data_IF_782483391263
#
_entry.id   IF_782483391263
#
_cell.length_a   1.000
_cell.length_b   1.000
_cell.length_c   1.000
_cell.angle_alpha   90.00
_cell.angle_beta   90.00
_cell.angle_gamma   90.00
#
_symmetry.space_group_name_H-M   'P 1'
#
loop_
_entity.id
_entity.type
_entity.pdbx_description
1 polymer ?
#
# COMPACT_ATOMS: atom_id res chain seq x y z
N UNK A 1 22.77 2.68 84.07
CA UNK A 1 22.45 2.33 82.52
C UNK A 1 21.06 3.55 82.50
N UNK A 2 21.47 4.18 81.42
CA UNK A 2 20.11 5.62 81.34
C UNK A 2 19.09 5.12 80.66
N UNK A 3 18.09 5.38 80.42
CA UNK A 3 16.95 5.28 79.66
C UNK A 3 17.52 6.26 78.76
N UNK A 4 16.72 5.45 77.44
CA UNK A 4 16.29 6.73 75.90
C UNK A 4 14.83 6.92 76.04
N UNK A 5 14.76 8.48 76.10
CA UNK A 5 13.75 8.98 75.92
C UNK A 5 13.37 8.87 74.75
N UNK A 6 12.05 8.70 74.01
CA UNK A 6 11.32 8.53 72.54
C UNK A 6 10.88 9.78 72.47
N UNK A 7 11.29 10.96 71.53
CA UNK A 7 10.73 11.94 70.82
C UNK A 7 9.66 11.10 69.79
N UNK A 8 8.48 12.24 70.04
CA UNK A 8 7.44 12.08 69.49
C UNK A 8 7.46 12.58 67.81
N UNK A 9 7.38 11.75 67.22
CA UNK A 9 7.28 12.22 65.36
C UNK A 9 5.98 12.44 65.16
N UNK A 10 6.32 13.93 64.34
CA UNK A 10 5.49 15.01 64.14
C UNK A 10 4.87 14.52 62.75
N UNK A 11 3.28 14.44 62.72
CA UNK A 11 2.59 14.22 61.70
C UNK A 11 2.34 15.34 60.59
N UNK A 12 3.29 15.07 59.27
CA UNK A 12 2.87 15.80 58.08
C UNK A 12 1.58 15.80 57.58
N UNK A 13 0.73 16.69 57.42
CA UNK A 13 -0.45 16.38 56.10
C UNK A 13 -0.16 16.07 54.98
N UNK A 14 -0.88 15.50 54.56
CA UNK A 14 -0.66 14.91 53.12
C UNK A 14 -1.16 15.96 52.05
N UNK A 15 -0.93 16.33 51.33
CA UNK A 15 -1.31 17.42 50.42
C UNK A 15 -2.27 16.68 49.16
N UNK A 16 -3.70 16.58 49.11
CA UNK A 16 -4.81 16.53 48.16
C UNK A 16 -3.77 16.59 46.60
N UNK A 17 -3.19 15.70 46.28
CA UNK A 17 -2.80 15.90 44.49
C UNK A 17 -4.23 16.07 43.94
N UNK A 18 -4.59 16.70 42.89
CA UNK A 18 -5.39 17.43 42.17
C UNK A 18 -5.51 16.19 41.06
N UNK A 19 -6.44 15.36 40.44
CA UNK A 19 -6.56 14.22 39.37
C UNK A 19 -6.24 14.67 38.28
N UNK A 20 -4.88 14.23 38.06
CA UNK A 20 -4.22 14.79 36.18
C UNK A 20 -5.38 14.17 35.40
N UNK A 21 -5.60 15.09 34.35
CA UNK A 21 -6.50 14.98 33.77
C UNK A 21 -5.54 14.21 32.79
N UNK A 22 -6.08 12.80 32.53
CA UNK A 22 -5.97 11.44 31.44
C UNK A 22 -6.01 12.17 30.19
N UNK A 23 -4.67 12.35 29.49
CA UNK A 23 -4.48 12.77 28.44
C UNK A 23 -5.10 11.56 27.35
N UNK A 24 -6.29 11.87 26.87
CA UNK A 24 -7.03 11.14 25.31
C UNK A 24 -6.17 10.29 24.88
N UNK A 25 -5.74 9.37 24.32
CA UNK A 25 -4.85 8.85 23.32
C UNK A 25 -5.08 9.47 22.07
N UNK A 26 -4.30 9.87 20.94
CA UNK A 26 -5.17 10.08 20.19
C UNK A 26 -5.64 9.00 19.26
N UNK A 27 -6.89 9.76 18.69
CA UNK A 27 -7.76 9.36 17.76
C UNK A 27 -6.66 8.08 16.55
N UNK A 28 -6.92 6.90 16.13
CA UNK A 28 -6.61 6.18 15.15
C UNK A 28 -6.90 7.08 13.49
N UNK A 29 -6.03 7.63 13.10
CA UNK A 29 -6.44 9.09 11.83
C UNK A 29 -7.22 7.68 11.37
N UNK A 30 -9.00 7.95 10.57
CA UNK A 30 -9.11 6.80 9.67
C UNK A 30 -8.32 6.82 8.32
N UNK A 31 -8.16 5.67 7.80
CA UNK A 31 -7.02 5.52 6.69
C UNK A 31 -8.29 6.06 5.45
N UNK A 32 -7.20 6.93 4.78
CA UNK A 32 -7.59 7.12 3.28
C UNK A 32 -8.31 6.53 1.98
N UNK A 33 -7.56 5.40 2.34
CA UNK A 33 -8.39 4.36 1.86
C UNK A 33 -8.98 2.79 2.45
N UNK A 34 -9.66 2.30 2.05
CA UNK A 34 -10.32 1.16 2.37
C UNK A 34 -10.29 0.23 1.09
N UNK A 35 -10.24 -1.39 1.36
CA UNK A 35 -10.38 -2.33 0.09
C UNK A 35 -11.99 -2.72 0.02
N UNK A 36 -12.23 -3.00 -1.04
CA UNK A 36 -13.84 -3.47 -1.41
C UNK A 36 -13.77 -4.48 -2.86
N UNK A 37 -14.60 -4.85 -3.33
CA UNK A 37 -14.68 -5.70 -4.30
C UNK A 37 -15.15 -4.84 -5.25
N UNK A 38 -13.84 -4.76 -6.59
CA UNK A 38 -13.76 -3.86 -7.31
C UNK A 38 -14.69 -4.66 -8.84
N UNK A 39 -15.24 -3.28 -9.59
CA UNK A 39 -15.80 -3.40 -11.09
C UNK A 39 -14.97 -3.81 -12.38
N UNK A 40 -13.13 -3.48 -11.84
CA UNK A 40 -12.54 -3.61 -12.81
C UNK A 40 -12.08 -5.41 -12.82
N UNK A 41 -11.47 -5.75 -11.84
CA UNK A 41 -11.15 -6.60 -11.53
C UNK A 41 -11.03 -7.49 -9.58
N UNK A 42 -11.60 -8.52 -9.10
CA UNK A 42 -11.26 -9.32 -8.15
C UNK A 42 -11.79 -8.30 -6.73
N UNK A 43 -10.42 -7.62 -6.04
CA UNK A 43 -10.56 -6.47 -4.96
C UNK A 43 -9.96 -5.01 -5.48
N UNK A 44 -10.45 -3.87 -5.15
CA UNK A 44 -9.60 -3.26 -5.51
C UNK A 44 -9.31 -1.89 -3.96
N UNK A 45 -8.83 -1.05 -4.35
CA UNK A 45 -8.80 -0.01 -3.11
C UNK A 45 -9.43 1.75 -3.35
N UNK A 46 -10.14 1.63 -2.65
CA UNK A 46 -10.93 3.34 -2.89
C UNK A 46 -10.83 4.10 -1.84
N UNK A 47 -10.74 5.27 -2.61
CA UNK A 47 -10.63 6.27 -1.54
C UNK A 47 -11.97 6.43 -0.47
N UNK A 48 -11.44 6.89 0.68
CA UNK A 48 -12.77 7.10 2.46
C UNK A 48 -12.57 8.49 2.12
N UNK A 49 -12.08 9.13 1.57
CA UNK A 49 -12.14 11.11 1.67
C UNK A 49 -11.46 11.39 0.28
N UNK A 50 -11.48 13.01 0.47
CA UNK A 50 -10.97 13.63 -1.23
C UNK A 50 -8.62 13.11 -0.79
N UNK A 51 -8.44 13.50 -1.59
CA UNK A 51 -7.03 12.64 -1.27
C UNK A 51 -6.44 13.57 -3.08
N UNK A 52 -5.83 14.78 -2.40
CA UNK A 52 -5.02 15.74 -2.58
C UNK A 52 -3.94 15.51 -4.13
N UNK A 53 -3.95 15.92 -4.69
CA UNK A 53 -2.65 15.54 -5.80
C UNK A 53 -1.15 15.64 -5.43
N UNK A 54 -0.67 14.86 -5.69
CA UNK A 54 0.98 14.75 -5.42
C UNK A 54 0.78 14.14 -3.75
N UNK A 55 -0.18 13.52 -3.12
CA UNK A 55 -0.16 13.10 -1.80
C UNK A 55 0.08 11.44 -2.04
N UNK A 56 0.94 11.73 -1.16
CA UNK A 56 1.68 9.67 -0.91
C UNK A 56 0.03 8.85 -0.05
N UNK A 57 -0.10 8.41 -0.61
CA UNK A 57 -1.39 7.32 -0.05
C UNK A 57 -0.96 6.11 0.63
N UNK A 58 0.18 5.28 -0.07
CA UNK A 58 0.42 4.23 0.55
C UNK A 58 1.80 3.37 0.02
N UNK A 59 2.42 3.37 0.89
CA UNK A 59 3.50 2.11 0.48
C UNK A 59 3.26 0.96 -0.70
N UNK A 60 3.95 0.58 -1.34
CA UNK A 60 4.08 -0.63 -1.94
C UNK A 60 4.58 -1.85 -1.17
N UNK A 61 4.05 -2.64 -0.41
CA UNK A 61 4.87 -3.32 0.51
C UNK A 61 4.68 -4.97 0.31
N UNK A 62 5.60 -5.68 0.33
CA UNK A 62 6.19 -6.98 0.23
C UNK A 62 7.33 -7.75 0.66
N UNK A 63 7.81 -8.85 0.51
CA UNK A 63 9.05 -9.56 0.11
C UNK A 63 10.06 -9.17 -0.58
N UNK A 64 11.32 -8.29 -0.60
CA UNK A 64 11.89 -8.34 -1.11
C UNK A 64 12.71 -9.70 -1.70
N UNK A 65 12.97 -9.63 -3.27
CA UNK A 65 13.95 -11.16 -3.75
C UNK A 65 14.34 -10.53 -4.96
N UNK A 66 15.48 -11.38 -5.47
CA UNK A 66 15.69 -11.28 -6.70
C UNK A 66 14.97 -11.66 -7.73
N UNK A 67 15.29 -10.91 -9.03
CA UNK A 67 14.68 -11.49 -10.37
C UNK A 67 14.19 -12.92 -10.21
N UNK A 68 15.64 -13.53 -9.98
CA UNK A 68 15.90 -14.95 -9.82
C UNK A 68 14.98 -15.98 -9.27
N UNK A 69 14.84 -15.26 -7.80
CA UNK A 69 13.95 -15.74 -7.33
C UNK A 69 12.36 -15.64 -7.16
N UNK A 70 12.16 -14.63 -8.22
CA UNK A 70 10.63 -14.49 -8.77
C UNK A 70 10.00 -15.20 -9.38
N UNK A 71 11.00 -15.36 -10.43
CA UNK A 71 10.40 -16.46 -11.30
C UNK A 71 10.34 -18.10 -11.24
N UNK A 72 11.20 -18.19 -9.84
CA UNK A 72 10.33 -19.46 -8.92
C UNK A 72 9.36 -19.30 -7.77
N UNK A 73 8.80 -18.54 -8.16
CA UNK A 73 7.89 -18.16 -7.24
C UNK A 73 6.50 -18.95 -7.82
N UNK A 74 6.02 -19.51 -7.06
CA UNK A 74 4.31 -20.21 -7.19
C UNK A 74 3.53 -19.33 -7.48
N UNK A 75 2.76 -19.50 -8.36
CA UNK A 75 1.75 -18.83 -8.74
C UNK A 75 0.93 -18.43 -8.01
N UNK A 76 0.71 -16.30 -7.38
CA UNK A 76 -0.12 -16.54 -6.94
C UNK A 76 -1.79 -16.63 -7.11
N UNK A 77 -2.35 -17.08 -8.40
CA UNK A 77 -3.67 -17.91 -8.65
C UNK A 77 -3.29 -18.57 -9.83
N UNK A 78 -3.62 -20.35 -8.93
CA UNK A 78 -3.58 -21.13 -10.22
C UNK A 78 -4.43 -21.18 -11.17
N UNK A 79 -5.33 -20.42 -11.30
CA UNK A 79 -6.06 -20.47 -12.20
C UNK A 79 -6.19 -19.25 -12.99
N UNK A 80 -4.78 -17.99 -12.77
CA UNK A 80 -4.85 -16.90 -13.44
C UNK A 80 -3.13 -17.15 -13.32
N UNK A 81 -2.42 -17.75 -13.59
CA UNK A 81 -0.68 -17.53 -13.64
C UNK A 81 -0.29 -16.21 -14.34
N UNK A 82 -1.27 -15.65 -14.72
CA UNK A 82 -0.65 -13.79 -15.12
C UNK A 82 -1.40 -12.65 -14.35
N UNK A 83 -1.91 -13.32 -12.83
CA UNK A 83 -2.30 -12.75 -11.91
C UNK A 83 -1.12 -12.54 -10.87
N UNK A 84 -0.44 -11.85 -10.48
CA UNK A 84 0.77 -11.75 -9.79
C UNK A 84 0.62 -10.24 -9.05
N UNK A 85 1.50 -10.35 -7.96
CA UNK A 85 1.77 -9.16 -7.23
C UNK A 85 3.04 -8.84 -6.69
N UNK A 86 3.95 -8.40 -7.92
CA UNK A 86 5.03 -8.77 -8.56
C UNK A 86 5.55 -6.89 -8.68
N UNK A 87 6.51 -6.25 -7.82
CA UNK A 87 6.79 -4.95 -8.47
C UNK A 87 7.88 -4.94 -8.70
N UNK A 88 8.97 -4.61 -9.70
CA UNK A 88 10.26 -4.29 -10.33
C UNK A 88 11.05 -3.35 -9.48
N UNK A 89 11.83 -3.42 -8.88
CA UNK A 89 12.71 -1.89 -8.53
C UNK A 89 14.01 -1.81 -9.58
N UNK A 90 14.18 -0.65 -9.73
CA UNK A 90 15.59 -0.19 -9.63
C UNK A 90 16.58 -0.39 -10.23
N UNK A 91 16.64 -1.31 -8.75
CA UNK A 91 17.93 -2.33 -8.66
C UNK A 91 18.10 -3.36 -9.12
N UNK A 92 17.03 -3.96 -9.72
CA UNK A 92 16.51 -5.12 -10.20
C UNK A 92 16.07 -6.34 -9.31
N UNK A 93 15.74 -5.82 -7.80
CA UNK A 93 15.25 -6.40 -7.02
C UNK A 93 13.82 -6.50 -7.84
N UNK A 94 13.07 -7.58 -7.00
CA UNK A 94 11.49 -7.53 -7.01
C UNK A 94 10.77 -7.53 -5.88
N UNK A 95 10.12 -6.78 -5.38
CA UNK A 95 9.41 -6.59 -4.16
C UNK A 95 7.48 -7.70 -4.24
N UNK A 96 7.76 -9.13 -3.38
CA UNK A 96 6.87 -10.16 -3.84
C UNK A 96 5.77 -9.36 -2.92
N UNK A 97 4.29 -8.79 -2.99
CA UNK A 97 3.24 -8.52 -2.46
C UNK A 97 2.28 -9.99 -1.98
N UNK A 98 2.75 -10.86 -2.29
CA UNK A 98 1.63 -11.67 -1.87
C UNK A 98 2.27 -12.53 -0.69
N UNK A 99 3.88 -12.46 -0.43
CA UNK A 99 4.21 -12.48 1.07
C UNK A 99 4.30 -10.91 1.64
N UNK A 100 3.92 -11.04 2.95
CA UNK A 100 4.54 -9.68 3.65
C UNK A 100 3.72 -8.55 3.34
N UNK A 101 3.06 -8.44 2.00
CA UNK A 101 1.79 -7.38 1.46
C UNK A 101 1.31 -6.81 1.99
N UNK A 102 0.73 -5.47 1.38
CA UNK A 102 -0.60 -4.60 2.03
C UNK A 102 -1.36 -4.79 1.21
N UNK A 103 -2.12 -3.65 1.94
CA UNK A 103 -3.49 -3.25 1.17
C UNK A 103 -3.19 -2.72 -0.63
N UNK A 104 -2.16 -2.11 -1.07
CA UNK A 104 -1.48 -1.33 -2.27
C UNK A 104 -1.36 -2.26 -3.11
N UNK A 105 -1.62 -4.01 -2.92
CA UNK A 105 -1.46 -5.05 -3.91
C UNK A 105 -2.40 -4.95 -4.61
N UNK A 106 -3.65 -4.77 -3.82
CA UNK A 106 -5.17 -4.63 -4.36
C UNK A 106 -5.68 -3.64 -5.53
N UNK A 107 -4.33 -2.31 -5.82
CA UNK A 107 -4.78 -1.13 -6.83
C UNK A 107 -4.36 -1.81 -7.71
N UNK A 108 -5.54 -1.73 -8.34
CA UNK A 108 -5.64 -2.09 -10.04
C UNK A 108 -5.06 -1.59 -10.63
N UNK A 109 -4.88 -1.95 -11.95
CA UNK A 109 -4.81 -1.34 -13.44
C UNK A 109 -5.42 -0.07 -13.99
N UNK A 110 -5.01 0.57 -14.51
CA UNK A 110 -6.17 1.61 -15.40
C UNK A 110 -5.18 2.13 -16.29
N UNK A 111 -5.72 2.27 -17.94
CA UNK A 111 -5.03 2.66 -19.02
C UNK A 111 -5.04 4.47 -19.07
N UNK A 112 -5.91 4.83 -17.99
CA UNK A 112 -6.06 6.56 -17.24
C UNK A 112 -6.36 6.36 -15.87
N UNK A 113 -4.87 6.11 -15.41
CA UNK A 113 -4.77 6.29 -13.88
C UNK A 113 -4.77 7.39 -13.11
N UNK A 114 -5.56 6.99 -12.08
CA UNK A 114 -5.35 8.41 -10.78
C UNK A 114 -4.24 8.47 -9.80
N UNK A 115 -3.47 7.65 -9.65
CA UNK A 115 -2.06 7.43 -9.22
C UNK A 115 -0.80 7.01 -9.84
N UNK A 116 0.20 7.09 -9.56
CA UNK A 116 1.71 7.24 -9.89
C UNK A 116 2.62 6.03 -9.26
N UNK A 117 3.36 4.99 -9.21
CA UNK A 117 4.26 4.79 -8.21
C UNK A 117 5.36 5.57 -8.43
N UNK A 118 6.12 5.78 -7.89
CA UNK A 118 7.74 6.24 -7.32
C UNK A 118 8.47 5.48 -6.94
N UNK A 119 9.52 5.60 -7.08
CA UNK A 119 10.92 4.65 -6.08
C UNK A 119 11.32 5.84 -5.07
N UNK A 120 11.94 5.57 -3.70
CA UNK A 120 12.69 6.64 -3.11
C UNK A 120 14.21 6.13 -2.99
N UNK A 121 14.70 7.15 -2.82
CA UNK A 121 16.41 6.57 -2.28
C UNK A 121 16.83 5.66 -1.55
N UNK A 122 15.70 5.10 -0.83
CA UNK A 122 15.43 3.70 0.03
C UNK A 122 15.18 2.51 -0.60
N UNK A 123 15.17 2.60 -2.22
CA UNK A 123 14.22 1.47 -2.97
C UNK A 123 13.09 1.36 -2.30
N UNK A 124 12.37 1.89 -1.95
CA UNK A 124 11.18 1.97 -1.29
C UNK A 124 10.28 2.30 -2.30
N UNK A 125 8.94 1.74 -2.85
CA UNK A 125 7.54 2.11 -3.74
C UNK A 125 7.00 2.79 -2.75
N UNK A 126 6.39 4.03 -3.82
CA UNK A 126 4.85 4.80 -2.67
C UNK A 126 3.96 4.80 -4.50
N UNK A 127 2.95 5.01 -3.62
CA UNK A 127 1.67 5.11 -4.46
C UNK A 127 1.39 6.53 -3.93
N UNK A 128 1.28 7.46 -5.51
CA UNK A 128 1.25 8.78 -5.03
C UNK A 128 0.04 9.24 -6.11
N UNK A 129 -1.13 10.19 -5.88
CA UNK A 129 -1.90 10.87 -6.40
C UNK A 129 -1.62 11.74 -7.49
N UNK A 130 -1.71 11.35 -8.47
CA UNK A 130 -1.49 12.04 -10.06
C UNK A 130 -2.54 12.73 -9.93
N UNK A 131 -3.49 12.92 -9.27
CA UNK A 131 -4.61 14.24 -9.45
C UNK A 131 -5.36 14.66 -8.13
N UNK A 132 -6.16 15.14 -7.70
CA UNK A 132 -7.00 15.31 -7.05
C UNK A 132 -8.57 13.87 -7.04
N UNK A 133 -8.53 13.24 -5.79
CA UNK A 133 -8.93 11.82 -6.12
C UNK A 133 -10.28 11.99 -5.18
N UNK A 134 -11.66 12.28 -5.14
CA UNK A 134 -12.53 12.44 -4.59
C UNK A 134 -12.69 10.65 -3.66
N UNK A 135 -13.60 10.70 -2.62
CA UNK A 135 -14.35 9.92 -1.74
C UNK A 135 -15.07 8.88 -2.87
N UNK A 136 -14.66 7.67 -2.67
CA UNK A 136 -15.50 6.22 -3.18
C UNK A 136 -14.82 6.56 -4.95
N UNK A 137 -13.62 7.09 -5.42
CA UNK A 137 -13.34 6.70 -6.53
C UNK A 137 -12.08 5.39 -6.07
N UNK A 138 -12.04 4.53 -7.11
CA UNK A 138 -10.84 3.51 -7.49
C UNK A 138 -9.65 3.66 -7.65
N UNK A 139 -8.69 3.91 -6.70
CA UNK A 139 -7.08 3.85 -7.16
C UNK A 139 -6.62 3.15 -7.95
N UNK A 140 -5.86 3.91 -8.88
CA UNK A 140 -5.50 2.53 -9.97
C UNK A 140 -3.93 3.64 -10.55
N UNK A 141 -3.33 2.36 -10.86
CA UNK A 141 -2.19 3.16 -12.10
C UNK A 141 -1.86 2.40 -12.84
N UNK A 142 -0.86 2.38 -13.83
CA UNK A 142 -0.55 1.95 -14.91
C UNK A 142 0.57 1.00 -14.91
N UNK A 143 0.40 -0.11 -14.30
CA UNK A 143 1.00 -1.28 -13.96
C UNK A 143 2.48 -1.52 -15.11
N UNK A 144 2.15 -0.75 -16.60
CA UNK A 144 3.12 -0.74 -17.42
C UNK A 144 4.25 -1.65 -17.45
N UNK A 145 3.63 -2.81 -17.41
CA UNK A 145 4.26 -4.18 -17.85
C UNK A 145 5.18 -4.44 -18.93
N UNK A 146 6.32 -5.13 -18.44
CA UNK A 146 7.49 -5.24 -19.29
C UNK A 146 6.92 -6.66 -19.71
N UNK A 147 6.90 -7.25 -20.72
CA UNK A 147 6.64 -8.47 -21.81
C UNK A 147 8.23 -8.88 -22.14
N UNK A 148 8.58 -10.07 -22.23
CA UNK A 148 10.07 -10.55 -22.84
C UNK A 148 9.28 -10.68 -24.35
N UNK A 149 10.13 -10.55 -25.34
CA UNK A 149 9.83 -11.12 -26.65
C UNK A 149 8.34 -10.51 -27.74
N UNK A 150 8.49 -11.32 -28.88
CA UNK A 150 7.51 -10.39 -29.67
C UNK A 150 5.70 -10.74 -29.01
N UNK A 151 5.53 -9.27 -28.90
CA UNK A 151 3.87 -9.50 -28.60
C UNK A 151 2.72 -10.39 -29.67
N UNK A 152 2.74 -11.26 -29.14
CA UNK A 152 1.72 -12.30 -29.78
C UNK A 152 0.00 -11.87 -29.22
N UNK A 153 -1.18 -12.04 -30.21
CA UNK A 153 -2.52 -11.82 -29.89
C UNK A 153 -2.34 -12.70 -28.07
N UNK A 154 -2.02 -13.91 -28.20
CA UNK A 154 -1.96 -15.13 -27.12
C UNK A 154 -1.72 -14.22 -26.14
N UNK A 155 -0.62 -13.77 -26.05
CA UNK A 155 0.31 -12.98 -24.69
C UNK A 155 -0.75 -11.86 -24.54
N UNK A 156 -0.59 -10.95 -25.30
CA UNK A 156 -1.46 -9.59 -25.06
C UNK A 156 -3.04 -9.92 -24.53
N UNK A 157 -3.83 -11.57 -24.55
CA UNK A 157 -4.80 -11.36 -24.16
C UNK A 157 -4.41 -11.82 -22.89
N UNK A 158 -3.44 -12.84 -22.17
CA UNK A 158 -3.04 -12.87 -20.91
C UNK A 158 -3.13 -12.01 -20.39
N UNK A 159 -2.81 -10.55 -20.62
CA UNK A 159 -2.92 -9.40 -19.75
C UNK A 159 -3.49 -8.10 -20.26
N UNK A 160 -4.90 -8.71 -20.81
CA UNK A 160 -5.86 -8.41 -20.61
C UNK A 160 -6.40 -7.09 -20.18
N UNK A 161 -6.56 -6.01 -20.55
CA UNK A 161 -6.94 -4.96 -19.71
C UNK A 161 -8.39 -4.55 -19.70
N UNK A 162 -9.25 -4.35 -18.40
CA UNK A 162 -10.32 -3.96 -18.36
C UNK A 162 -11.16 -2.94 -17.21
N UNK A 163 -9.98 -1.83 -17.63
CA UNK A 163 -10.12 -0.39 -17.23
C UNK A 163 -11.26 0.07 -17.51
N UNK A 164 -12.48 0.35 -18.37
CA UNK A 164 -12.98 0.52 -18.88
C UNK A 164 -12.91 2.02 -19.34
N UNK A 165 -11.51 2.62 -19.32
CA UNK A 165 -10.99 4.08 -19.63
C UNK A 165 -12.07 4.25 -21.49
N UNK A 166 -11.70 5.44 -22.01
CA UNK A 166 -11.99 5.25 -23.32
C UNK A 166 -10.89 5.07 -24.51
N UNK A 167 -9.98 5.54 -23.65
CA UNK A 167 -8.95 5.07 -24.70
C UNK A 167 -7.85 4.21 -23.90
N UNK A 168 -9.03 3.18 -23.82
CA UNK A 168 -8.00 2.03 -23.21
C UNK A 168 -7.12 1.06 -24.29
N UNK A 169 -6.00 0.76 -23.87
CA UNK A 169 -4.88 -0.16 -24.80
C UNK A 169 -5.49 -1.41 -24.79
N UNK A 170 -6.30 -2.45 -24.05
CA UNK A 170 -6.46 -3.84 -24.08
C UNK A 170 -5.76 -4.86 -23.28
N UNK A 171 -5.00 -4.09 -22.69
CA UNK A 171 -3.79 -4.43 -22.24
C UNK A 171 -3.02 -3.99 -21.20
N UNK A 172 -2.55 -4.40 -20.35
CA UNK A 172 -1.68 -4.29 -19.06
C UNK A 172 -0.31 -3.96 -19.51
N UNK A 173 0.25 -4.87 -20.71
CA UNK A 173 1.64 -4.32 -21.15
C UNK A 173 2.10 -2.90 -21.47
N UNK A 174 3.02 -2.19 -21.73
CA UNK A 174 3.68 -1.15 -21.90
C UNK A 174 3.38 -1.10 -23.60
N UNK A 175 3.03 0.53 -23.87
CA UNK A 175 3.51 0.81 -25.18
C UNK A 175 5.24 0.40 -25.69
N UNK A 176 4.82 -0.34 -27.25
CA UNK A 176 6.74 -0.21 -27.21
C UNK A 176 6.89 1.73 -27.54
N UNK A 177 8.55 1.96 -27.14
CA UNK A 177 8.84 2.90 -27.80
C UNK A 177 9.10 3.28 -29.19
#
# INVERSE_FOLDING_TARGET
MPAKTATPKRLTKAARGTPSAAKKAPAKKKSAYAVRNSPIHGRGVFATRTIPKGADIVEYRGRRVSMEAADELPDSDPNNPYHTFLFELNDGRVIDAGRGGNAARWINHSCRPNCEPYEDDDCRVFIAAKRSIEAGEELSYDYNLNAPGRRTPRLLANYECRCGAPRCRGTMIRKKA
#
